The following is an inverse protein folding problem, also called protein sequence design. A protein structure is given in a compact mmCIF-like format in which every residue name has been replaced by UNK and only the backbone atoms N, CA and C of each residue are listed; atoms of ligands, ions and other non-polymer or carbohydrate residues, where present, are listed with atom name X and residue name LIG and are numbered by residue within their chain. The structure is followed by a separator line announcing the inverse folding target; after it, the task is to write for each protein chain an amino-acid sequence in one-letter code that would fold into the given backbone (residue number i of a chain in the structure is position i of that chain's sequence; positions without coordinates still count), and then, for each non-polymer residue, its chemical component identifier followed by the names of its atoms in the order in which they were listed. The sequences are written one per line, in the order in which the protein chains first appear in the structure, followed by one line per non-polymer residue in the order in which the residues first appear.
data_IF_845665502588
#
_entry.id   IF_845665502588
#
_cell.length_a   1.000
_cell.length_b   1.000
_cell.length_c   1.000
_cell.angle_alpha   90.00
_cell.angle_beta   90.00
_cell.angle_gamma   90.00
#
_symmetry.space_group_name_H-M   'P 1'
#
loop_
_entity.id
_entity.type
_entity.pdbx_description
1 polymer ?
#
# COMPACT_ATOMS: atom_id res chain seq x y z
N UNK A 1 -15.45 -9.72 -1.89
CA UNK A 1 -14.36 -10.74 -1.49
C UNK A 1 -12.92 -10.31 -2.38
N UNK A 2 -12.24 -10.02 -1.69
CA UNK A 2 -10.41 -9.70 -2.68
C UNK A 2 -9.65 -11.52 -2.92
N UNK A 3 -9.92 -11.14 -4.46
CA UNK A 3 -9.27 -12.04 -5.15
C UNK A 3 -7.81 -12.09 -5.10
N UNK A 4 -7.31 -10.50 -5.86
CA UNK A 4 -6.38 -10.38 -5.85
C UNK A 4 -5.43 -9.82 -4.82
N UNK A 5 -4.18 -10.65 -4.66
CA UNK A 5 -3.46 -9.98 -3.61
C UNK A 5 -1.84 -8.75 -4.35
N UNK A 6 -1.97 -7.64 -3.71
CA UNK A 6 -1.02 -6.46 -4.48
C UNK A 6 0.20 -6.02 -3.67
N UNK A 7 1.17 -6.18 -4.15
CA UNK A 7 2.56 -5.44 -3.68
C UNK A 7 3.03 -3.91 -3.76
N UNK A 8 2.96 -3.34 -3.26
CA UNK A 8 3.51 -2.12 -4.06
C UNK A 8 4.63 -1.95 -3.48
N UNK A 9 5.48 -1.44 -4.00
CA UNK A 9 7.11 -0.45 -4.67
C UNK A 9 6.85 1.10 -4.43
N UNK A 10 8.10 1.31 -3.84
CA UNK A 10 8.17 2.68 -3.56
C UNK A 10 6.88 3.29 -3.01
N UNK A 11 5.78 2.81 -2.10
CA UNK A 11 4.53 3.30 -2.18
C UNK A 11 4.79 4.72 -1.43
N UNK A 12 5.87 5.49 -1.18
CA UNK A 12 5.91 6.67 -0.41
C UNK A 12 5.90 7.96 -1.69
N UNK A 13 6.01 7.56 -2.73
CA UNK A 13 6.33 8.29 -3.68
C UNK A 13 5.08 8.53 -4.70
N UNK A 14 5.09 9.77 -5.39
CA UNK A 14 3.76 10.26 -5.78
C UNK A 14 3.12 9.20 -6.64
N UNK A 15 3.20 8.44 -7.88
CA UNK A 15 2.65 7.03 -8.35
C UNK A 15 2.45 6.39 -7.45
N UNK A 16 3.28 5.81 -5.70
CA UNK A 16 2.79 4.94 -5.65
C UNK A 16 1.68 5.45 -4.51
N UNK A 17 0.92 6.60 -4.30
CA UNK A 17 -0.12 7.59 -3.66
C UNK A 17 -1.19 6.99 -4.63
N UNK A 18 -1.22 7.28 -6.06
CA UNK A 18 -2.25 7.35 -6.72
C UNK A 18 -2.41 6.27 -7.21
N UNK A 19 -1.46 4.62 -6.71
CA UNK A 19 -1.98 3.54 -7.09
C UNK A 19 -2.67 2.90 -5.80
N UNK A 20 -2.29 3.78 -4.30
CA UNK A 20 -2.85 3.13 -3.14
C UNK A 20 -4.61 3.92 -3.44
N UNK A 21 -4.39 4.84 -3.67
CA UNK A 21 -5.82 6.06 -3.42
C UNK A 21 -6.64 4.63 -4.74
N UNK A 22 -6.46 4.28 -5.43
CA UNK A 22 -7.11 3.43 -6.43
C UNK A 22 -7.39 2.32 -5.41
N UNK A 23 -6.16 1.01 -5.26
CA UNK A 23 -6.41 0.23 -4.44
C UNK A 23 -7.47 -0.18 -3.28
N UNK A 24 -6.92 0.92 -2.60
CA UNK A 24 -7.73 0.59 -1.05
C UNK A 24 -9.22 0.56 -1.54
N UNK A 25 -9.86 1.23 -2.51
CA UNK A 25 -11.31 1.44 -2.74
C UNK A 25 -11.62 0.53 -3.69
N UNK A 26 -10.50 -0.79 -4.08
CA UNK A 26 -11.21 -1.36 -5.15
C UNK A 26 -11.20 -2.96 -4.33
N UNK A 27 -12.73 -3.58 -4.41
CA UNK A 27 -13.50 -4.46 -4.02
C UNK A 27 -12.84 -5.90 -4.52
N UNK A 28 -12.23 -5.65 -5.46
CA UNK A 28 -11.26 -7.90 -5.28
C UNK A 28 -9.97 -7.52 -5.07
N UNK A 29 -9.35 -6.22 -4.71
CA UNK A 29 -7.89 -6.79 -4.56
C UNK A 29 -7.40 -6.20 -3.35
N UNK A 30 -7.12 -6.60 -2.52
CA UNK A 30 -6.09 -6.54 -1.02
C UNK A 30 -4.50 -5.86 -1.29
N UNK A 31 -4.35 -5.01 -0.90
CA UNK A 31 -3.05 -4.80 -0.60
C UNK A 31 -2.10 -5.25 0.30
N UNK A 32 -1.40 -6.71 0.20
CA UNK A 32 -0.54 -7.31 0.99
C UNK A 32 0.53 -6.69 1.70
N UNK A 33 1.54 -5.73 0.71
CA UNK A 33 2.19 -4.93 1.82
C UNK A 33 2.46 -3.36 0.52
N UNK A 34 2.92 -2.79 1.36
CA UNK A 34 3.44 -0.83 0.48
C UNK A 34 4.85 -0.77 1.18
N UNK A 35 5.87 -1.52 0.28
CA UNK A 35 7.39 -1.04 0.44
C UNK A 35 7.76 0.54 0.14
N UNK A 36 8.70 0.90 1.70
CA UNK A 36 9.44 1.73 1.44
C UNK A 36 10.39 1.95 2.27
N UNK A 37 11.94 1.93 2.12
CA UNK A 37 12.92 1.87 2.94
C UNK A 37 12.87 3.17 3.46
N UNK A 38 12.79 4.43 3.30
CA UNK A 38 12.92 5.65 4.19
C UNK A 38 11.77 5.45 5.32
N UNK A 39 10.24 5.18 4.98
CA UNK A 39 9.05 5.58 5.59
C UNK A 39 9.13 4.02 6.41
N UNK A 40 9.75 2.99 6.46
CA UNK A 40 9.42 1.81 7.04
C UNK A 40 9.18 1.68 8.36
N UNK A 41 7.75 1.40 8.67
CA UNK A 41 7.66 1.62 10.40
C UNK A 41 6.24 2.23 10.60
N UNK A 42 6.33 3.73 9.36
CA UNK A 42 5.30 4.74 9.50
C UNK A 42 3.93 4.31 9.02
N UNK A 43 3.07 5.01 9.32
CA UNK A 43 1.50 4.83 8.56
C UNK A 43 1.43 5.02 7.31
N UNK A 44 1.08 4.86 6.47
CA UNK A 44 0.70 5.20 4.98
C UNK A 44 -0.01 6.19 4.53
N UNK A 45 -1.06 6.92 6.19
CA UNK A 45 -1.91 8.35 6.09
C UNK A 45 -0.45 9.43 6.69
N UNK A 46 0.41 9.32 7.02
CA UNK A 46 1.32 10.15 7.59
C UNK A 46 2.04 10.88 6.05
N UNK A 47 2.29 9.81 5.01
CA UNK A 47 2.91 10.49 3.54
C UNK A 47 1.75 10.69 2.95
N UNK A 48 0.85 10.26 2.76
CA UNK A 48 -0.87 9.96 1.99
C UNK A 48 -1.73 10.54 3.09
N UNK A 49 -1.79 11.89 3.32
CA UNK A 49 -2.64 12.30 4.28
C UNK A 49 -4.08 12.40 3.82
N UNK A 50 -4.47 12.34 2.68
CA UNK A 50 -6.06 11.75 1.92
C UNK A 50 -6.30 10.13 2.25
N UNK A 51 -5.62 9.62 2.95
CA UNK A 51 -6.09 8.36 3.33
C UNK A 51 -6.09 7.81 5.05
N UNK A 52 -6.02 9.11 5.14
CA UNK A 52 -6.60 9.08 7.09
C UNK A 52 -7.91 8.67 6.84
N UNK A 53 -8.36 7.06 7.66
CA UNK A 53 -9.53 6.27 7.77
C UNK A 53 -9.73 5.67 6.86
N UNK A 54 -8.79 5.73 5.66
CA UNK A 54 -9.22 4.43 4.69
C UNK A 54 -8.11 3.33 4.99
N UNK A 55 -7.21 3.55 5.52
CA UNK A 55 -6.23 2.57 6.20
C UNK A 55 -5.07 2.58 7.13
N UNK A 56 -5.22 1.40 7.85
CA UNK A 56 -4.08 1.57 8.76
C UNK A 56 -2.71 1.15 8.68
N UNK A 57 -2.96 0.51 7.53
CA UNK A 57 -1.19 0.05 6.99
C UNK A 57 -0.34 0.85 7.29
N UNK A 58 0.57 -0.35 7.53
CA UNK A 58 2.48 1.34 7.90
C UNK A 58 3.33 0.51 6.58
N UNK A 59 4.13 1.56 6.12
CA UNK A 59 5.28 1.20 5.10
C UNK A 59 6.16 -0.15 5.86
N UNK A 60 6.54 -0.52 4.89
CA UNK A 60 7.29 -1.68 5.06
C UNK A 60 8.76 -1.65 4.34
N UNK A 61 9.75 -2.37 4.84
CA UNK A 61 11.01 -2.42 4.17
C UNK A 61 11.14 -3.63 3.71
N UNK A 62 10.26 -5.02 3.78
CA UNK A 62 10.28 -5.82 3.39
C UNK A 62 9.63 -6.13 2.51
N UNK A 63 9.66 -6.77 1.72
CA UNK A 63 8.73 -7.38 0.19
C UNK A 63 8.38 -9.09 0.42
N UNK A 64 7.39 -8.85 0.57
CA UNK A 64 6.17 -10.41 0.75
C UNK A 64 6.40 -11.01 -0.28
N UNK A 65 6.10 -12.51 -0.65
CA UNK A 65 6.54 -13.14 -2.07
C UNK A 65 4.78 -13.94 -2.37
N UNK A 66 3.89 -13.83 -1.35
CA UNK A 66 2.66 -14.29 -1.18
C UNK A 66 1.81 -13.24 -1.93
N UNK A 67 1.93 -12.82 -3.48
CA UNK A 67 1.35 -12.01 -4.04
C UNK A 67 1.32 -12.11 -5.39
N UNK A 68 0.06 -12.02 -5.81
CA UNK A 68 -0.46 -12.27 -7.22
C UNK A 68 0.09 -11.04 -8.26
N UNK A 69 0.29 -9.79 -7.87
CA UNK A 69 0.55 -9.00 -8.58
C UNK A 69 1.59 -7.62 -7.76
N UNK A 70 2.73 -7.06 -8.12
CA UNK A 70 3.51 -6.24 -7.82
C UNK A 70 3.46 -4.50 -8.60
#
# INVERSE_FOLDING_TARGET
MKNIKAGIIGGAGYTGGELLRILVNHPNVEISFVHSNSNAGNPIYKVHTDLIGETDMLFTSELSQDIDVL
#
